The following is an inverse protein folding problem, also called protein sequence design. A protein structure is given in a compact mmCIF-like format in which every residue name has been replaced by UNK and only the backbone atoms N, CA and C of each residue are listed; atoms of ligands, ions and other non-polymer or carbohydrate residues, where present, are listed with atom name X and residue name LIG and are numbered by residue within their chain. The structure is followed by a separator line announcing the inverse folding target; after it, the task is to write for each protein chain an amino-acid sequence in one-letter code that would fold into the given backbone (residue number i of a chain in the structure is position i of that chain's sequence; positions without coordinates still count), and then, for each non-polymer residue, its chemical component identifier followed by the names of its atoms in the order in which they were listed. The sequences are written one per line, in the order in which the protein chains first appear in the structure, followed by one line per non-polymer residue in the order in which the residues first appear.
data_IF_714319854458
#
_entry.id   IF_714319854458
#
_cell.length_a   1.000
_cell.length_b   1.000
_cell.length_c   1.000
_cell.angle_alpha   90.00
_cell.angle_beta   90.00
_cell.angle_gamma   90.00
#
_symmetry.space_group_name_H-M   'P 1'
#
loop_
_entity.id
_entity.type
_entity.pdbx_description
1 polymer ?
#
# COMPACT_ATOMS: atom_id res chain seq x y z
N UNK A 1 33.57 20.62 6.65
CA UNK A 1 31.92 20.63 6.36
C UNK A 1 31.36 19.53 5.82
N UNK A 2 30.86 18.67 6.85
CA UNK A 2 30.81 17.13 6.68
C UNK A 2 29.22 17.39 5.80
N UNK A 3 29.63 16.75 4.71
CA UNK A 3 28.23 16.77 3.75
C UNK A 3 27.66 15.25 4.14
N UNK A 4 26.51 15.57 4.98
CA UNK A 4 25.78 14.21 5.42
C UNK A 4 24.87 13.96 4.56
N UNK A 5 25.63 13.14 3.36
CA UNK A 5 24.79 11.86 1.90
C UNK A 5 23.98 11.66 3.36
N UNK A 6 22.73 11.46 3.19
CA UNK A 6 21.13 11.11 3.66
C UNK A 6 20.78 9.69 2.66
N UNK A 7 22.12 8.56 3.05
CA UNK A 7 21.78 7.41 2.04
C UNK A 7 20.26 7.02 2.29
N UNK A 8 19.50 7.38 1.07
CA UNK A 8 18.05 6.55 1.14
C UNK A 8 18.19 4.98 0.98
N UNK A 9 18.25 4.29 2.20
CA UNK A 9 18.14 3.23 1.81
C UNK A 9 17.02 2.76 1.02
N UNK A 10 16.91 2.90 -0.16
CA UNK A 10 15.93 2.06 -0.86
C UNK A 10 16.14 0.48 -0.60
N UNK A 11 15.05 -0.31 0.48
CA UNK A 11 15.14 -1.37 0.60
C UNK A 11 14.31 -1.85 -0.58
N UNK A 12 14.79 -2.84 -1.24
CA UNK A 12 14.30 -3.52 -2.76
C UNK A 12 13.44 -4.19 -2.07
N UNK A 13 12.31 -3.98 -1.77
CA UNK A 13 11.55 -4.57 -1.11
C UNK A 13 10.93 -5.92 -2.48
N UNK A 14 11.38 -7.08 -1.82
CA UNK A 14 11.29 -8.41 -2.93
C UNK A 14 9.87 -8.50 -3.41
N UNK A 15 9.08 -7.83 -4.58
CA UNK A 15 7.83 -7.76 -4.94
C UNK A 15 7.66 -8.49 -6.35
N UNK A 16 6.67 -9.16 -6.79
CA UNK A 16 6.38 -9.12 -8.24
C UNK A 16 5.76 -8.26 -8.49
N UNK A 17 6.49 -8.60 -10.19
CA UNK A 17 6.46 -7.54 -11.00
C UNK A 17 4.77 -6.92 -11.28
N UNK A 18 4.54 -5.42 -11.13
CA UNK A 18 3.12 -4.66 -11.53
C UNK A 18 3.15 -5.66 -13.22
N UNK A 19 4.03 -5.62 -13.92
CA UNK A 19 3.59 -6.05 -15.39
C UNK A 19 2.64 -7.42 -15.25
N UNK A 20 2.72 -7.95 -14.42
CA UNK A 20 1.21 -9.39 -14.07
C UNK A 20 -0.09 -8.67 -13.68
N UNK A 21 -0.50 -6.95 -13.42
CA UNK A 21 -1.24 -6.66 -12.70
C UNK A 21 -1.68 -6.14 -14.00
N UNK A 22 -1.00 -5.49 -15.14
CA UNK A 22 -1.98 -4.93 -16.44
C UNK A 22 -3.36 -5.42 -16.72
N UNK A 23 -3.73 -6.26 -16.58
CA UNK A 23 -5.23 -6.79 -17.40
C UNK A 23 -5.86 -5.98 -16.18
N UNK A 24 -6.10 -5.76 -14.82
CA UNK A 24 -6.70 -4.60 -13.72
C UNK A 24 -6.01 -3.42 -13.47
N UNK A 25 -4.84 -3.56 -13.47
CA UNK A 25 -4.08 -2.14 -13.26
C UNK A 25 -3.38 -1.41 -14.65
N UNK A 26 -4.22 -0.95 -15.53
CA UNK A 26 -3.79 -0.41 -17.00
C UNK A 26 -3.18 1.23 -16.48
N UNK A 27 -2.63 1.88 -17.56
CA UNK A 27 -1.84 2.77 -16.93
C UNK A 27 -2.23 3.79 -16.69
N UNK A 28 -4.33 3.47 -17.22
CA UNK A 28 -5.16 4.78 -16.81
C UNK A 28 -5.35 4.78 -15.07
N UNK A 29 -5.58 3.23 -15.35
CA UNK A 29 -6.08 2.81 -13.79
C UNK A 29 -4.80 3.20 -12.55
N UNK A 30 -3.10 3.47 -12.93
CA UNK A 30 -2.83 3.51 -12.21
C UNK A 30 -2.39 5.16 -12.27
N UNK A 31 -2.57 5.89 -13.55
CA UNK A 31 -2.33 7.03 -13.27
C UNK A 31 -3.18 7.98 -12.09
N UNK A 32 -4.89 7.28 -11.92
CA UNK A 32 -5.62 7.90 -11.08
C UNK A 32 -5.27 7.48 -9.85
N UNK A 33 -4.81 5.94 -9.76
CA UNK A 33 -4.17 5.37 -8.35
C UNK A 33 -3.42 6.42 -7.62
N UNK A 34 -2.62 6.69 -8.62
CA UNK A 34 -1.21 7.76 -7.74
C UNK A 34 -1.44 8.56 -7.96
N UNK A 35 -2.34 9.92 -8.23
CA UNK A 35 -3.20 10.78 -8.02
C UNK A 35 -4.26 10.85 -7.05
N UNK A 36 -4.40 9.65 -6.80
CA UNK A 36 -5.90 9.56 -5.63
C UNK A 36 -4.99 10.51 -4.55
N UNK A 37 -5.85 11.19 -3.42
CA UNK A 37 -5.67 11.46 -2.19
C UNK A 37 -6.10 11.17 -0.95
N UNK A 38 -7.25 10.23 -1.48
CA UNK A 38 -8.09 9.47 -0.60
C UNK A 38 -8.45 8.07 -1.23
N UNK A 39 -9.00 7.06 -0.47
CA UNK A 39 -10.07 5.79 -1.06
C UNK A 39 -10.89 6.52 -2.19
N UNK A 40 -10.24 6.06 -3.57
CA UNK A 40 -11.60 6.79 -4.63
C UNK A 40 -12.18 5.31 -5.36
N UNK A 41 -12.98 4.59 -5.97
CA UNK A 41 -13.24 4.05 -6.42
C UNK A 41 -13.04 4.46 -7.98
N UNK A 42 -12.45 3.56 -8.52
CA UNK A 42 -11.73 3.82 -10.20
C UNK A 42 -13.61 3.08 -11.04
N UNK A 43 -13.75 4.11 -11.66
CA UNK A 43 -15.51 3.68 -12.87
C UNK A 43 -14.58 2.98 -13.49
N UNK A 44 -15.25 1.44 -13.76
CA UNK A 44 -15.49 0.50 -14.50
C UNK A 44 -14.68 -0.43 -14.10
N UNK A 45 -14.05 -0.11 -12.35
CA UNK A 45 -12.65 -0.87 -12.14
C UNK A 45 -12.86 -1.77 -10.61
N UNK A 46 -12.90 -2.98 -11.07
CA UNK A 46 -12.59 -3.67 -9.80
C UNK A 46 -11.81 -3.34 -9.05
N UNK A 47 -12.17 -3.01 -8.40
CA UNK A 47 -11.21 -2.41 -6.82
C UNK A 47 -10.65 -4.03 -6.26
N UNK A 48 -11.24 -4.56 -5.75
CA UNK A 48 -10.81 -5.85 -5.29
C UNK A 48 -9.80 -6.40 -6.13
N UNK A 49 -10.11 -6.97 -6.74
CA UNK A 49 -8.84 -7.54 -7.60
C UNK A 49 -7.54 -6.98 -8.00
N UNK A 50 -8.16 -5.40 -8.26
CA UNK A 50 -6.68 -4.61 -8.45
C UNK A 50 -5.79 -4.34 -7.46
N UNK A 51 -6.70 -3.92 -6.16
CA UNK A 51 -5.61 -4.13 -5.48
C UNK A 51 -5.22 -5.16 -4.59
N UNK A 52 -5.94 -6.08 -4.54
CA UNK A 52 -5.29 -7.46 -4.76
C UNK A 52 -3.85 -7.61 -5.25
N UNK A 53 -4.23 -7.66 -6.22
CA UNK A 53 -2.87 -7.35 -7.58
C UNK A 53 -1.82 -6.79 -7.32
N UNK A 54 -1.53 -5.36 -7.09
CA UNK A 54 -1.37 -4.77 -7.01
C UNK A 54 -0.49 -4.45 -5.38
N UNK A 55 -0.76 -4.79 -4.36
CA UNK A 55 -0.51 -4.78 -3.10
C UNK A 55 -0.03 -5.71 -3.06
N UNK A 56 0.13 -6.99 -3.59
CA UNK A 56 0.85 -8.10 -3.45
C UNK A 56 2.19 -7.78 -4.64
N UNK A 57 2.11 -7.53 -5.71
CA UNK A 57 3.12 -7.15 -6.52
C UNK A 57 3.92 -6.05 -5.56
N UNK A 58 3.88 -5.44 -5.12
CA UNK A 58 4.64 -4.45 -4.52
C UNK A 58 4.64 -4.51 -2.69
N UNK A 59 4.37 -6.05 -2.56
CA UNK A 59 4.48 -6.82 -1.20
C UNK A 59 4.28 -5.96 -0.11
N UNK A 60 3.18 -4.92 -0.17
CA UNK A 60 2.18 -4.71 0.83
C UNK A 60 1.33 -5.60 1.96
N UNK A 61 1.02 -6.39 0.84
CA UNK A 61 0.24 -7.32 1.26
C UNK A 61 0.73 -8.97 1.17
N UNK A 62 0.60 -10.28 1.77
CA UNK A 62 1.15 -11.08 1.29
C UNK A 62 0.62 -12.02 0.17
N UNK A 63 0.80 -12.92 -0.33
CA UNK A 63 0.46 -13.75 -1.05
C UNK A 63 -1.63 -13.97 -1.19
N UNK A 64 -1.52 -14.15 0.20
CA UNK A 64 -3.02 -14.40 0.80
C UNK A 64 -3.92 -13.07 0.76
N UNK A 65 -3.10 -11.92 0.32
CA UNK A 65 -3.80 -10.84 0.90
C UNK A 65 -3.89 -9.87 2.47
N UNK A 66 -2.75 -10.27 3.16
CA UNK A 66 -2.92 -10.30 4.34
C UNK A 66 -1.92 -9.19 4.69
N UNK A 67 -1.99 -7.45 4.88
CA UNK A 67 -0.68 -6.96 4.97
C UNK A 67 0.51 -7.22 6.08
N UNK A 68 1.38 -6.88 5.79
CA UNK A 68 2.99 -6.94 5.75
C UNK A 68 3.20 -5.87 7.01
N UNK A 69 2.56 -6.17 8.38
CA UNK A 69 2.80 -5.21 8.75
C UNK A 69 4.39 -4.56 9.54
N UNK A 70 5.12 -5.18 9.49
CA UNK A 70 6.89 -5.38 9.49
C UNK A 70 7.09 -4.47 8.36
N UNK A 71 6.49 -4.64 6.89
CA UNK A 71 6.87 -3.73 5.99
C UNK A 71 6.50 -2.77 5.68
N UNK A 72 5.68 -2.45 6.21
CA UNK A 72 4.84 -0.94 6.27
C UNK A 72 5.18 0.26 7.64
N UNK A 73 5.10 -0.39 8.96
CA UNK A 73 5.76 0.07 9.70
C UNK A 73 6.97 0.77 9.73
N UNK A 74 8.18 0.24 9.42
CA UNK A 74 9.64 1.09 9.65
C UNK A 74 9.14 2.14 8.31
N UNK A 75 9.05 1.65 6.70
CA UNK A 75 8.84 2.44 6.24
C UNK A 75 8.26 4.10 6.34
N UNK A 76 7.10 3.64 7.39
CA UNK A 76 5.98 5.06 7.34
C UNK A 76 6.61 5.42 8.55
N UNK A 77 7.81 4.90 9.23
CA UNK A 77 7.96 5.75 10.58
C UNK A 77 9.67 6.55 9.72
N UNK A 78 10.33 6.24 8.72
CA UNK A 78 11.20 6.78 8.05
C UNK A 78 10.57 8.02 7.68
N UNK A 79 9.54 8.15 7.03
CA UNK A 79 8.79 9.39 6.72
C UNK A 79 8.25 10.24 7.67
N UNK A 80 7.67 9.71 8.36
CA UNK A 80 7.21 10.49 9.68
C UNK A 80 7.16 9.26 10.98
N UNK A 81 8.13 10.09 12.14
CA UNK A 81 8.32 9.34 13.09
C UNK A 81 6.97 9.30 13.61
N UNK A 82 6.02 8.45 14.41
CA UNK A 82 4.80 8.45 14.52
C UNK A 82 4.32 7.23 15.47
N UNK A 83 3.89 6.84 16.57
CA UNK A 83 3.59 5.95 17.26
C UNK A 83 1.96 5.93 16.73
N UNK A 84 1.39 6.43 15.64
CA UNK A 84 -0.13 6.34 15.15
C UNK A 84 -0.13 5.34 14.38
N UNK A 85 1.35 4.99 13.63
CA UNK A 85 1.70 4.09 12.78
C UNK A 85 1.18 3.19 13.25
N UNK A 86 1.73 2.73 14.14
CA UNK A 86 1.30 1.15 15.12
C UNK A 86 0.27 1.24 15.01
N UNK A 87 -0.91 1.55 15.90
CA UNK A 87 -1.87 1.61 16.57
C UNK A 87 -3.11 1.06 15.11
N UNK A 88 -2.61 2.88 13.88
CA UNK A 88 -3.62 2.27 12.60
C UNK A 88 -3.32 1.23 11.77
N UNK A 89 -1.71 0.49 12.01
CA UNK A 89 -1.86 -0.56 11.36
C UNK A 89 -2.76 -1.79 11.81
N UNK A 90 -2.09 -1.95 12.83
CA UNK A 90 -3.12 -3.41 13.52
C UNK A 90 -4.55 -3.34 13.89
N UNK A 91 -5.01 -1.84 13.78
CA UNK A 91 -6.74 -1.83 13.13
C UNK A 91 -6.52 -2.53 12.10
N UNK A 92 -6.14 -1.99 10.99
CA UNK A 92 -6.64 -1.86 9.87
C UNK A 92 -6.79 -3.53 9.42
N UNK A 93 -5.14 -4.16 10.27
CA UNK A 93 -4.79 -5.56 9.75
C UNK A 93 -6.33 -5.91 10.68
N UNK A 94 -6.42 -5.83 11.23
CA UNK A 94 -7.47 -6.94 12.40
C UNK A 94 -8.63 -6.46 11.51
N UNK A 95 -9.36 -5.59 10.84
CA UNK A 95 -10.40 -5.57 10.11
C UNK A 95 -10.52 -6.05 8.65
N UNK A 96 -9.59 -6.36 8.40
CA UNK A 96 -9.07 -7.38 6.90
C UNK A 96 -9.16 -7.98 6.66
N UNK A 97 -8.17 -8.99 8.09
CA UNK A 97 -7.95 -10.47 8.26
C UNK A 97 -9.22 -11.52 7.82
N UNK A 98 -10.38 -11.06 8.09
CA UNK A 98 -12.00 -11.87 8.51
C UNK A 98 -12.13 -12.19 7.31
N UNK A 99 -11.65 -11.06 6.59
CA UNK A 99 -12.45 -10.68 5.20
C UNK A 99 -12.76 -12.25 4.00
N UNK A 100 -14.21 -12.59 3.57
CA UNK A 100 -14.15 -13.55 2.96
C UNK A 100 -15.04 -12.73 1.28
N UNK A 101 -14.38 -13.31 -0.02
CA UNK A 101 -13.41 -13.99 -0.65
C UNK A 101 -12.16 -13.23 -0.03
N UNK A 102 -11.29 -14.02 0.33
CA UNK A 102 -9.74 -13.16 0.20
C UNK A 102 -8.83 -12.38 -0.52
N UNK A 103 -10.04 -12.02 -1.44
CA UNK A 103 -9.46 -10.91 -2.63
C UNK A 103 -9.66 -9.74 -2.26
N UNK A 104 -10.90 -9.37 -1.29
CA UNK A 104 -11.69 -8.49 -0.56
C UNK A 104 -10.22 -7.78 0.55
N UNK A 105 -9.43 -8.51 1.18
CA UNK A 105 -8.94 -8.16 2.28
C UNK A 105 -8.14 -6.93 2.08
N UNK A 106 -7.01 -6.72 0.62
CA UNK A 106 -5.84 -6.12 0.29
C UNK A 106 -6.96 -4.93 0.12
N UNK A 107 -8.10 -4.91 -0.37
CA UNK A 107 -9.00 -3.59 -0.95
C UNK A 107 -9.14 -3.14 0.48
N UNK A 108 -10.06 -4.29 1.40
CA UNK A 108 -10.52 -3.44 2.80
C UNK A 108 -9.39 -3.06 3.44
N UNK A 109 -8.23 -3.48 3.75
CA UNK A 109 -7.04 -3.48 4.29
C UNK A 109 -6.12 -1.70 4.06
N UNK A 110 -6.69 -0.95 2.98
CA UNK A 110 -5.90 0.02 1.99
C UNK A 110 -7.36 1.06 2.20
N UNK A 111 -8.17 0.93 1.85
CA UNK A 111 -9.28 1.18 2.07
C UNK A 111 -9.50 1.79 3.73
N UNK A 112 -9.21 0.63 4.65
CA UNK A 112 -9.12 1.30 6.04
C UNK A 112 -7.75 1.97 6.48
N UNK A 113 -6.67 2.05 5.77
CA UNK A 113 -5.43 2.59 6.10
C UNK A 113 -5.60 4.48 5.49
N UNK A 114 -6.24 4.22 4.06
CA UNK A 114 -6.77 5.50 3.80
C UNK A 114 -7.76 6.22 4.39
N UNK A 115 -8.50 6.06 5.24
CA UNK A 115 -9.16 6.38 6.46
C UNK A 115 -9.04 6.70 7.94
N UNK A 116 -7.46 6.84 8.37
CA UNK A 116 -6.59 6.77 9.24
C UNK A 116 -6.34 8.11 9.43
N UNK A 117 -5.72 8.91 10.40
CA UNK A 117 -4.31 9.51 10.09
C UNK A 117 -2.71 9.54 10.06
N UNK A 118 -2.95 8.45 9.84
CA UNK A 118 -1.44 7.80 8.95
C UNK A 118 -1.92 7.76 7.35
N UNK A 119 -2.51 8.18 6.28
CA UNK A 119 -3.35 8.12 5.23
C UNK A 119 -2.35 8.64 4.21
N UNK A 120 -1.55 9.79 4.98
CA UNK A 120 -0.65 10.81 4.01
C UNK A 120 0.58 9.78 3.67
N UNK A 121 1.18 9.52 5.00
CA UNK A 121 2.69 8.96 5.20
C UNK A 121 2.68 7.35 4.67
N UNK A 122 1.47 6.62 4.52
CA UNK A 122 0.90 4.88 4.49
C UNK A 122 0.85 5.33 2.50
N UNK A 123 0.12 6.52 1.95
CA UNK A 123 0.17 6.57 0.90
C UNK A 123 1.45 6.92 0.37
N UNK A 124 2.29 7.18 1.00
CA UNK A 124 3.49 8.24 0.27
C UNK A 124 4.74 6.82 0.41
N UNK A 125 4.54 5.76 1.23
CA UNK A 125 5.27 4.42 1.17
C UNK A 125 4.43 3.49 -0.32
N UNK A 126 3.31 3.17 -0.22
CA UNK A 126 2.44 2.59 -1.39
C UNK A 126 2.92 3.13 -2.44
N UNK A 127 2.83 4.33 -2.60
CA UNK A 127 3.40 5.51 -3.85
C UNK A 127 4.79 5.02 -4.53
N UNK A 128 5.89 5.05 -3.46
CA UNK A 128 6.87 4.68 -3.70
C UNK A 128 7.03 3.28 -4.22
N UNK A 129 6.53 2.42 -4.06
CA UNK A 129 6.28 1.56 -5.24
C UNK A 129 5.75 0.90 -6.16
N UNK A 130 4.50 2.25 -6.01
CA UNK A 130 3.68 1.39 -7.19
C UNK A 130 3.66 2.54 -8.32
N UNK A 131 4.02 4.04 -8.16
CA UNK A 131 4.14 5.01 -8.58
C UNK A 131 5.32 5.82 -9.45
N UNK A 132 6.16 4.70 -9.35
CA UNK A 132 7.77 5.07 -9.30
C UNK A 132 7.96 4.85 -10.61
#
# INVERSE_FOLDING_TARGET
TVLAVLVIVLVQVTGQSLNQCKSVFSDSTKSKFCKARKYEAIAGVDMDKTLDCVLKAVNVVDKTGYAKYHDLYQPMNNIEEHRKHDYNLEICIGKSFRLEPKVKCANAFYKCMMGTDSKETFKKVVNARVCN
#
